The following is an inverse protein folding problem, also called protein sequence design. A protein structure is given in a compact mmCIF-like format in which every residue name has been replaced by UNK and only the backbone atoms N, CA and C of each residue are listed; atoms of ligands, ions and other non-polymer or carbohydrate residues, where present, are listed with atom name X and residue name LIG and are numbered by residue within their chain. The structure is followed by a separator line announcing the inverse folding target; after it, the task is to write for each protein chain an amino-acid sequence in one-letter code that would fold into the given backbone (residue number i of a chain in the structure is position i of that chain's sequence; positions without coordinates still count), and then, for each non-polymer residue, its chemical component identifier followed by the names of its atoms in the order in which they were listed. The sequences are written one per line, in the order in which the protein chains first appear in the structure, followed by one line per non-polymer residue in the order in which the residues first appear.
data_IF_779910473387
#
_entry.id   IF_779910473387
#
_cell.length_a   1.000
_cell.length_b   1.000
_cell.length_c   1.000
_cell.angle_alpha   90.00
_cell.angle_beta   90.00
_cell.angle_gamma   90.00
#
_symmetry.space_group_name_H-M   'P 1'
#
loop_
_entity.id
_entity.type
_entity.pdbx_description
1 polymer ?
#
# COMPACT_ATOMS: atom_id res chain seq x y z
N UNK A 1 -34.69 -9.61 2.13
CA UNK A 1 -35.57 -8.57 2.09
C UNK A 1 -35.22 -7.82 1.43
N UNK A 2 -36.15 -7.28 0.19
CA UNK A 2 -35.57 -5.97 -0.93
C UNK A 2 -36.55 -4.74 -0.32
N UNK A 3 -35.60 -4.02 -0.61
CA UNK A 3 -35.67 -2.29 0.12
C UNK A 3 -36.93 -1.88 -0.54
N UNK A 4 -37.53 -2.54 -1.88
CA UNK A 4 -38.88 -1.69 -2.15
C UNK A 4 -40.36 -2.50 -1.36
N UNK A 5 -40.16 -3.48 -0.43
CA UNK A 5 -41.21 -4.02 0.52
C UNK A 5 -40.83 -3.20 1.83
N UNK A 6 -39.93 -2.67 2.12
CA UNK A 6 -39.31 -1.61 3.05
C UNK A 6 -40.10 -0.37 2.95
N UNK A 7 -39.82 -0.09 1.72
CA UNK A 7 -40.96 1.31 1.46
C UNK A 7 -41.96 1.23 1.42
N UNK A 8 -42.79 0.40 0.84
CA UNK A 8 -44.24 0.07 0.32
C UNK A 8 -44.81 0.10 2.04
N UNK A 9 -44.63 -0.51 3.41
CA UNK A 9 -44.82 -0.73 4.38
C UNK A 9 -44.80 1.00 5.02
N UNK A 10 -44.17 1.70 4.63
CA UNK A 10 -43.91 3.20 5.05
C UNK A 10 -45.53 3.97 4.38
N UNK A 11 -46.78 3.73 4.92
CA UNK A 11 -47.99 4.13 4.82
C UNK A 11 -47.89 6.02 4.67
N UNK A 12 -46.94 6.52 5.34
CA UNK A 12 -46.63 8.09 5.99
C UNK A 12 -45.39 8.50 5.27
N UNK A 13 -45.48 8.98 3.47
CA UNK A 13 -44.42 10.10 3.33
C UNK A 13 -43.84 10.68 3.87
N UNK A 14 -44.04 11.40 4.63
CA UNK A 14 -43.16 11.79 5.79
C UNK A 14 -42.21 11.30 6.81
N UNK A 15 -42.51 10.06 6.64
CA UNK A 15 -41.61 9.05 7.67
C UNK A 15 -40.18 8.51 6.88
N UNK A 16 -40.73 8.39 5.58
CA UNK A 16 -39.97 8.35 4.33
C UNK A 16 -38.56 9.23 3.85
N UNK A 17 -39.20 10.42 4.09
CA UNK A 17 -38.65 11.65 4.20
C UNK A 17 -37.34 11.96 4.85
N UNK A 18 -38.49 11.49 6.43
CA UNK A 18 -37.32 11.92 7.61
C UNK A 18 -36.22 10.93 7.67
N UNK A 19 -35.93 9.88 7.13
CA UNK A 19 -35.20 9.00 7.26
C UNK A 19 -34.18 9.34 6.35
N UNK A 20 -34.59 9.56 4.94
CA UNK A 20 -33.80 9.99 4.05
C UNK A 20 -32.84 11.44 4.12
N UNK A 21 -33.62 12.28 5.38
CA UNK A 21 -32.81 13.68 5.52
C UNK A 21 -31.92 12.99 6.76
N UNK A 22 -32.32 11.89 7.75
CA UNK A 22 -31.39 11.59 8.48
C UNK A 22 -30.20 10.43 8.37
N UNK A 23 -30.24 9.88 6.85
CA UNK A 23 -29.44 9.53 6.44
C UNK A 23 -28.35 10.13 5.65
N UNK A 24 -28.94 11.78 5.18
CA UNK A 24 -27.62 12.48 4.54
C UNK A 24 -27.04 13.29 5.64
N UNK A 25 -27.61 13.11 6.97
CA UNK A 25 -26.47 13.60 8.27
C UNK A 25 -25.40 13.93 8.21
N UNK A 26 -25.06 12.36 7.99
CA UNK A 26 -23.31 12.40 7.67
C UNK A 26 -22.56 13.04 7.10
N UNK A 27 -23.14 12.87 5.91
CA UNK A 27 -22.67 13.48 4.72
C UNK A 27 -22.53 14.89 5.06
N UNK A 28 -23.71 15.77 5.69
CA UNK A 28 -23.51 17.06 5.74
C UNK A 28 -22.66 17.77 7.04
N UNK A 29 -22.85 16.82 8.03
CA UNK A 29 -21.71 16.78 8.45
C UNK A 29 -20.45 16.61 8.45
N UNK A 30 -19.79 15.95 7.37
CA UNK A 30 -18.49 15.61 6.73
C UNK A 30 -18.56 17.01 5.82
N UNK A 31 -19.37 17.72 5.16
CA UNK A 31 -19.06 18.44 4.29
C UNK A 31 -18.26 19.60 4.15
N UNK A 32 -18.11 20.30 5.71
CA UNK A 32 -17.89 21.34 6.55
C UNK A 32 -16.13 21.02 5.89
N UNK A 33 -15.75 19.61 6.55
CA UNK A 33 -14.16 19.11 6.31
C UNK A 33 -13.95 18.69 4.90
N UNK A 34 -15.07 18.73 3.98
CA UNK A 34 -14.24 18.01 3.11
C UNK A 34 -14.00 19.67 1.89
N UNK A 35 -15.12 20.59 2.11
CA UNK A 35 -14.97 21.76 1.21
C UNK A 35 -14.29 22.95 1.98
N UNK A 36 -13.67 22.96 3.49
CA UNK A 36 -13.16 24.13 4.06
C UNK A 36 -12.13 23.21 4.88
N UNK A 37 -10.65 21.99 4.28
CA UNK A 37 -10.52 21.54 4.94
C UNK A 37 -9.56 22.56 5.98
N UNK A 38 -8.88 21.89 7.19
CA UNK A 38 -8.16 22.85 7.75
C UNK A 38 -6.70 22.30 7.53
N UNK A 39 -5.96 23.67 8.08
CA UNK A 39 -4.38 23.13 7.53
C UNK A 39 -3.99 22.26 7.80
N UNK A 40 -3.86 21.29 8.70
CA UNK A 40 -3.44 20.07 9.09
C UNK A 40 -3.91 19.01 7.67
N UNK A 41 -5.62 19.14 7.30
CA UNK A 41 -6.05 18.13 6.61
C UNK A 41 -5.50 18.44 5.03
N UNK A 42 -5.58 20.02 4.85
CA UNK A 42 -4.34 20.21 3.13
C UNK A 42 -3.36 20.02 3.33
N UNK A 43 -2.26 20.10 4.29
CA UNK A 43 -1.32 19.36 4.08
C UNK A 43 -0.68 18.26 4.48
N UNK A 44 -1.71 16.88 5.08
CA UNK A 44 -1.62 15.75 4.59
C UNK A 44 -2.11 15.34 3.04
N UNK A 45 -3.21 16.48 2.62
CA UNK A 45 -3.68 15.45 1.49
C UNK A 45 -2.84 16.05 0.41
N UNK A 46 -1.62 17.00 0.55
CA UNK A 46 -0.52 17.66 -0.11
C UNK A 46 0.85 16.25 -0.11
N UNK A 47 0.97 16.22 0.73
CA UNK A 47 1.84 14.82 1.14
C UNK A 47 1.14 13.58 0.62
N UNK A 48 0.06 12.80 0.15
CA UNK A 48 -0.71 11.94 -0.10
C UNK A 48 -0.41 12.34 -1.53
N UNK A 49 -0.77 13.44 -1.79
CA UNK A 49 -0.73 13.37 -3.29
C UNK A 49 1.03 13.52 -4.15
N UNK A 50 1.68 14.24 -3.04
CA UNK A 50 3.29 13.99 -3.50
C UNK A 50 3.72 12.56 -3.45
N UNK A 51 2.96 11.46 -2.31
CA UNK A 51 3.74 9.98 -2.35
C UNK A 51 2.90 9.15 -3.34
N UNK A 52 1.50 9.74 -4.01
CA UNK A 52 0.61 9.18 -5.17
C UNK A 52 1.45 9.46 -6.49
N UNK A 53 2.38 10.91 -6.48
CA UNK A 53 3.11 10.90 -7.73
C UNK A 53 4.28 10.20 -8.48
N UNK A 54 4.90 10.21 -6.51
CA UNK A 54 6.58 9.35 -6.39
C UNK A 54 6.11 7.82 -6.76
N UNK A 55 4.81 7.77 -6.27
CA UNK A 55 4.61 5.62 -6.49
C UNK A 55 4.81 5.72 -7.95
N UNK A 56 3.45 6.36 -9.02
CA UNK A 56 3.57 6.60 -10.09
C UNK A 56 4.60 6.71 -10.91
N UNK A 57 5.56 7.39 -11.18
CA UNK A 57 6.85 7.38 -11.50
C UNK A 57 7.68 6.07 -10.53
N UNK A 58 7.54 5.59 -10.07
CA UNK A 58 8.31 4.25 -9.79
C UNK A 58 7.93 2.76 -10.18
N UNK A 59 6.35 3.17 -10.50
CA UNK A 59 5.55 2.10 -10.90
C UNK A 59 5.71 1.74 -12.48
N UNK A 60 5.65 3.29 -13.10
CA UNK A 60 5.99 3.40 -13.92
C UNK A 60 7.17 2.51 -14.96
N UNK A 61 8.45 3.02 -13.87
CA UNK A 61 9.81 2.67 -14.19
C UNK A 61 9.83 0.98 -14.79
N UNK A 62 9.01 0.38 -14.24
CA UNK A 62 8.62 -0.94 -14.53
C UNK A 62 8.04 -1.35 -16.15
N UNK A 63 7.41 -0.55 -16.53
CA UNK A 63 6.84 -0.60 -17.56
C UNK A 63 7.54 -0.68 -18.69
N UNK A 64 7.87 -2.21 -19.44
CA UNK A 64 8.32 -2.54 -20.56
C UNK A 64 9.24 -3.42 -20.03
N UNK A 65 9.59 -3.89 -18.79
CA UNK A 65 10.87 -4.49 -17.94
C UNK A 65 10.37 -5.94 -18.12
N UNK A 66 11.07 -7.04 -18.06
CA UNK A 66 10.43 -8.65 -17.98
C UNK A 66 9.38 -8.89 -16.93
N UNK A 67 8.43 -9.73 -17.31
CA UNK A 67 7.57 -9.81 -16.22
C UNK A 67 7.92 -10.44 -15.27
N UNK A 68 7.73 -10.08 -13.77
CA UNK A 68 7.89 -10.64 -12.73
C UNK A 68 6.85 -9.84 -11.36
N UNK A 69 7.37 -11.39 -10.44
CA UNK A 69 6.53 -10.72 -9.07
C UNK A 69 7.05 -8.91 -8.82
N UNK A 70 6.33 -8.45 -7.63
CA UNK A 70 6.59 -7.31 -7.23
C UNK A 70 6.60 -7.47 -5.94
N UNK A 71 7.73 -7.28 -4.60
CA UNK A 71 6.92 -7.09 -3.16
C UNK A 71 7.30 -5.55 -2.90
N UNK A 72 6.06 -5.23 -2.74
CA UNK A 72 6.01 -3.42 -2.01
C UNK A 72 5.15 -3.54 -0.86
N UNK A 73 5.31 -1.93 -0.30
CA UNK A 73 4.55 -2.27 0.83
C UNK A 73 3.27 -2.54 0.49
N UNK A 74 2.06 -3.56 0.93
CA UNK A 74 1.07 -3.99 0.61
C UNK A 74 0.33 -3.22 0.33
N UNK A 75 -0.49 -1.50 0.92
CA UNK A 75 -1.28 -0.91 0.21
C UNK A 75 -1.01 0.31 -1.42
N UNK A 76 0.52 -0.37 -1.06
CA UNK A 76 0.76 0.09 -2.66
C UNK A 76 0.34 -0.73 -3.45
N UNK A 77 0.30 -1.72 -3.68
CA UNK A 77 0.25 -2.88 -5.16
C UNK A 77 -0.99 -2.71 -5.88
N UNK A 78 -1.78 -2.09 -5.33
CA UNK A 78 -3.39 -1.98 -6.44
C UNK A 78 -2.43 -0.39 -7.33
N UNK A 79 -1.72 0.28 -6.96
CA UNK A 79 -1.50 1.19 -7.75
C UNK A 79 -0.09 0.50 -8.65
N UNK A 80 0.77 -0.29 -8.30
CA UNK A 80 1.89 -0.60 -8.62
C UNK A 80 1.14 -1.68 -9.77
N UNK A 81 0.48 -2.41 -9.47
CA UNK A 81 -0.16 -3.52 -10.69
C UNK A 81 -0.59 -2.65 -11.78
N UNK A 82 -1.24 -0.95 -11.76
CA UNK A 82 -2.52 -0.33 -12.13
C UNK A 82 -1.37 0.39 -13.46
N UNK A 83 0.02 0.62 -12.56
CA UNK A 83 0.74 1.73 -13.45
C UNK A 83 1.68 0.92 -14.22
N UNK A 84 2.62 -0.22 -13.68
CA UNK A 84 3.33 -1.40 -13.92
C UNK A 84 3.15 -2.36 -14.98
N UNK A 85 1.66 -2.79 -15.02
CA UNK A 85 1.14 -3.88 -15.18
C UNK A 85 2.07 -5.75 -14.80
N UNK A 86 2.87 -5.56 -13.71
CA UNK A 86 3.85 -5.89 -12.95
C UNK A 86 2.45 -6.47 -11.88
N UNK A 87 2.76 -8.02 -11.56
CA UNK A 87 1.78 -8.67 -10.53
C UNK A 87 2.73 -8.00 -9.12
N UNK A 88 1.79 -7.73 -7.97
CA UNK A 88 2.17 -7.77 -6.83
C UNK A 88 2.08 -9.55 -5.49
N UNK A 89 2.80 -9.35 -4.86
CA UNK A 89 3.09 -10.28 -4.13
C UNK A 89 1.76 -9.99 -3.32
N UNK A 90 1.65 -9.14 -2.86
CA UNK A 90 0.52 -8.60 -1.72
C UNK A 90 -0.65 -7.76 -2.22
N UNK A 91 -1.73 -7.49 -1.51
CA UNK A 91 -2.69 -6.59 -1.94
C UNK A 91 -4.23 -6.39 -1.17
N UNK A 92 -4.36 -5.25 -1.18
CA UNK A 92 -5.68 -4.87 -0.58
C UNK A 92 -6.70 -5.65 0.12
N UNK A 93 -6.60 -6.76 -0.88
CA UNK A 93 -7.78 -8.01 -0.89
C UNK A 93 -7.48 -8.80 0.48
N UNK A 94 -9.16 -9.67 1.06
CA UNK A 94 -8.91 -10.61 1.94
C UNK A 94 -8.16 -12.02 1.54
N UNK A 95 -8.03 -12.17 0.20
CA UNK A 95 -7.26 -13.29 -0.22
C UNK A 95 -6.08 -13.17 -0.70
N UNK A 96 -5.69 -12.09 -0.58
CA UNK A 96 -4.18 -11.90 -0.60
C UNK A 96 -3.27 -11.40 1.18
N UNK A 97 -4.02 -12.26 2.22
CA UNK A 97 -3.62 -12.13 3.39
C UNK A 97 -2.12 -13.01 3.08
N UNK A 98 -1.92 -14.07 2.81
CA UNK A 98 -0.49 -14.62 2.79
C UNK A 98 0.33 -14.25 1.93
N UNK A 99 0.10 -13.18 0.59
CA UNK A 99 0.97 -12.33 -0.03
C UNK A 99 1.67 -10.81 1.19
N UNK A 100 -0.05 -10.50 1.74
CA UNK A 100 0.61 -10.01 2.82
C UNK A 100 1.34 -10.14 4.19
N UNK A 101 1.50 -11.12 4.52
CA UNK A 101 2.07 -11.94 5.12
C UNK A 101 3.70 -12.30 5.13
N UNK A 102 3.72 -12.61 4.25
CA UNK A 102 5.09 -12.61 3.17
C UNK A 102 5.61 -11.22 2.64
N UNK A 103 5.00 -10.39 2.43
CA UNK A 103 5.65 -8.88 2.25
C UNK A 103 6.24 -7.98 3.39
N UNK A 104 5.70 -8.53 4.62
CA UNK A 104 6.03 -8.00 6.12
C UNK A 104 6.99 -8.82 6.50
N UNK A 105 6.95 -10.03 6.46
CA UNK A 105 7.91 -10.89 6.79
C UNK A 105 9.35 -10.87 5.78
N UNK A 106 9.21 -10.15 4.62
CA UNK A 106 10.06 -9.88 3.84
C UNK A 106 10.86 -8.75 4.43
N UNK A 107 10.05 -7.23 4.80
CA UNK A 107 10.67 -6.03 5.15
C UNK A 107 11.41 -5.82 6.89
N UNK A 108 10.86 -6.65 7.44
CA UNK A 108 11.07 -7.33 9.07
C UNK A 108 12.53 -8.21 9.01
N UNK A 109 12.61 -8.94 7.73
CA UNK A 109 13.84 -9.63 8.06
C UNK A 109 14.95 -8.58 8.13
N UNK A 110 16.07 -9.85 9.01
CA UNK A 110 17.10 -9.28 9.45
C UNK A 110 18.72 -10.22 8.38
N UNK A 111 17.92 -11.14 7.75
CA UNK A 111 18.82 -11.94 7.41
C UNK A 111 18.81 -11.88 5.90
N UNK A 112 19.23 -11.13 4.69
CA UNK A 112 18.94 -11.38 3.58
C UNK A 112 18.99 -12.57 2.77
N UNK A 113 19.27 -13.37 2.99
CA UNK A 113 19.29 -14.78 2.80
C UNK A 113 17.68 -15.26 3.15
N UNK A 114 17.53 -15.14 4.15
CA UNK A 114 15.91 -15.38 4.33
C UNK A 114 14.87 -14.65 3.23
N UNK A 115 15.32 -13.58 3.23
CA UNK A 115 14.26 -12.61 1.86
C UNK A 115 15.01 -13.27 0.38
N UNK A 116 15.96 -13.60 0.42
CA UNK A 116 16.19 -14.51 -1.11
C UNK A 116 15.24 -15.67 -1.70
N UNK A 117 14.68 -16.64 -0.35
CA UNK A 117 14.52 -17.23 -0.21
C UNK A 117 12.85 -17.06 -0.50
N UNK A 118 12.49 -16.28 0.20
CA UNK A 118 11.01 -15.65 -0.43
C UNK A 118 10.65 -14.94 -2.07
N UNK A 119 11.77 -14.33 -2.32
CA UNK A 119 11.25 -13.58 -3.24
C UNK A 119 11.46 -14.99 -4.68
N UNK A 120 12.86 -16.32 -4.27
CA UNK A 120 12.77 -17.22 -4.84
C UNK A 120 11.25 -17.51 -5.25
N UNK A 121 10.65 -17.81 -3.68
CA UNK A 121 9.40 -18.88 -4.16
C UNK A 121 8.28 -18.44 -5.02
N UNK A 122 8.55 -17.01 -4.48
CA UNK A 122 7.46 -16.34 -5.14
C UNK A 122 7.13 -15.75 -6.43
N UNK A 123 8.73 -15.77 -7.17
CA UNK A 123 9.26 -15.55 -8.50
C UNK A 123 9.11 -14.25 -8.55
N UNK A 124 9.88 -13.09 -7.33
CA UNK A 124 10.03 -11.68 -7.13
C UNK A 124 11.03 -11.16 -8.01
N UNK A 125 10.82 -10.09 -9.13
CA UNK A 125 11.94 -9.83 -9.82
C UNK A 125 12.34 -8.23 -9.88
N UNK A 126 11.26 -7.59 -8.83
CA UNK A 126 11.40 -6.25 -8.09
C UNK A 126 10.98 -5.66 -6.77
N UNK A 127 11.58 -5.04 -6.15
CA UNK A 127 11.50 -4.88 -4.74
C UNK A 127 11.27 -3.01 -4.39
N UNK A 128 9.96 -2.64 -4.30
CA UNK A 128 10.32 -0.93 -3.94
C UNK A 128 10.80 -0.74 -2.40
N UNK A 129 11.48 -0.07 -1.61
CA UNK A 129 11.42 0.05 -0.54
C UNK A 129 11.09 1.88 -0.71
N UNK A 130 10.57 1.65 0.61
CA UNK A 130 10.03 3.13 1.20
C UNK A 130 10.32 3.28 2.38
N UNK A 131 9.97 4.18 3.00
CA UNK A 131 9.82 4.89 4.04
C UNK A 131 9.97 3.96 5.56
N UNK A 132 11.51 3.22 5.84
CA UNK A 132 11.11 2.62 6.75
C UNK A 132 10.50 2.47 8.04
N UNK A 133 10.51 3.58 8.81
CA UNK A 133 9.70 3.50 10.13
C UNK A 133 7.98 3.42 9.56
N UNK A 134 7.94 3.54 8.92
CA UNK A 134 6.43 3.35 8.35
C UNK A 134 5.95 1.97 7.80
N UNK A 135 6.87 1.30 7.00
CA UNK A 135 6.90 0.21 6.47
C UNK A 135 7.21 -1.39 7.97
N UNK A 136 7.89 -0.93 8.55
CA UNK A 136 8.40 -1.33 10.20
C UNK A 136 6.90 -1.54 11.05
N UNK A 137 6.88 0.04 10.85
CA UNK A 137 5.46 -0.20 11.98
C UNK A 137 4.01 -0.79 11.89
N UNK A 138 3.69 -0.68 10.38
CA UNK A 138 2.38 -1.56 9.59
C UNK A 138 2.97 -2.82 9.76
N UNK A 139 4.44 -3.47 9.52
CA UNK A 139 4.28 -4.87 8.87
C UNK A 139 4.87 -5.39 10.88
N UNK A 140 5.41 -4.59 11.86
CA UNK A 140 4.81 -5.33 12.83
C UNK A 140 3.46 -4.89 13.74
N UNK A 141 2.65 -4.33 13.33
CA UNK A 141 1.45 -4.74 13.74
C UNK A 141 0.62 -5.79 12.84
N UNK A 142 0.64 -5.92 11.40
CA UNK A 142 0.27 -7.08 11.02
C UNK A 142 0.76 -8.54 11.39
N UNK A 143 1.85 -8.73 11.49
CA UNK A 143 2.76 -9.79 11.88
C UNK A 143 2.60 -9.84 13.65
N UNK A 144 2.46 -8.83 14.65
CA UNK A 144 1.72 -9.20 15.74
C UNK A 144 3.01 -9.30 16.68
N UNK A 145 3.88 -8.73 16.32
CA UNK A 145 5.56 -8.57 17.22
C UNK A 145 6.47 -7.79 16.09
N UNK A 146 7.00 -7.09 17.54
CA UNK A 146 8.11 -6.18 17.59
C UNK A 146 9.46 -6.92 16.57
N UNK A 147 10.19 -6.14 15.69
CA UNK A 147 11.45 -6.21 15.11
C UNK A 147 12.16 -5.68 15.81
N UNK A 148 13.16 -6.02 16.64
CA UNK A 148 14.43 -5.01 16.91
C UNK A 148 15.44 -5.08 16.02
N UNK A 149 16.35 -3.97 15.58
CA UNK A 149 17.71 -4.22 14.92
C UNK A 149 17.32 -3.81 13.54
N UNK A 150 18.42 -4.14 12.58
CA UNK A 150 18.30 -4.16 11.55
C UNK A 150 17.44 -4.60 10.14
N UNK A 151 16.72 -3.94 9.87
CA UNK A 151 16.02 -5.02 9.00
C UNK A 151 15.95 -4.47 7.50
N UNK A 152 15.37 -5.23 6.69
CA UNK A 152 15.71 -5.03 5.09
C UNK A 152 15.00 -3.63 4.68
N UNK A 153 13.80 -3.43 5.45
CA UNK A 153 13.44 -2.12 4.86
C UNK A 153 14.47 -0.69 5.15
N UNK A 154 14.85 -1.17 6.12
CA UNK A 154 15.92 0.33 6.34
C UNK A 154 16.93 -0.15 5.81
N UNK A 155 17.89 -1.43 5.60
CA UNK A 155 18.71 -1.42 4.45
C UNK A 155 19.00 -1.07 3.12
N UNK A 156 17.52 -1.40 2.31
CA UNK A 156 17.56 -0.94 1.56
C UNK A 156 16.75 0.60 1.17
N UNK A 157 16.76 0.97 2.01
CA UNK A 157 16.18 2.64 2.08
C UNK A 157 17.42 3.37 2.29
N UNK A 158 17.82 3.43 3.59
CA UNK A 158 18.85 4.16 4.27
C UNK A 158 20.14 4.10 3.68
N UNK A 159 20.56 2.60 3.36
CA UNK A 159 21.97 1.73 3.00
C UNK A 159 21.83 1.09 1.93
N UNK A 160 21.85 1.90 0.92
CA UNK A 160 21.63 1.11 -0.38
C UNK A 160 22.49 0.29 -0.79
N UNK A 161 23.79 0.68 -0.64
CA UNK A 161 25.17 0.19 -0.97
C UNK A 161 25.17 -1.15 0.16
N UNK A 162 24.65 -1.03 1.12
CA UNK A 162 24.23 -2.63 2.07
C UNK A 162 23.42 -3.20 1.46
N UNK A 163 22.76 -3.32 0.43
CA UNK A 163 21.82 -4.38 -0.33
C UNK A 163 22.54 -5.42 -0.57
N UNK A 164 21.68 -6.56 -0.88
CA UNK A 164 22.40 -7.62 -1.26
C UNK A 164 22.93 -7.75 -2.76
N UNK A 165 24.25 -8.57 -2.73
CA UNK A 165 25.08 -8.84 -3.67
C UNK A 165 23.87 -8.91 -5.44
N UNK A 166 24.30 -8.38 -6.13
CA UNK A 166 23.57 -8.69 -7.57
C UNK A 166 22.20 -7.75 -7.49
N UNK A 167 22.09 -6.99 -6.76
CA UNK A 167 20.62 -6.36 -6.42
C UNK A 167 20.65 -4.55 -7.01
N UNK A 168 20.25 -4.62 -7.73
CA UNK A 168 20.81 -3.21 -8.60
C UNK A 168 19.58 -2.33 -8.80
N UNK A 169 20.09 -0.89 -7.98
CA UNK A 169 18.78 0.14 -7.99
C UNK A 169 19.01 0.38 -9.42
N UNK A 170 17.30 0.42 -9.67
CA UNK A 170 16.89 0.46 -11.07
C UNK A 170 15.56 1.55 -11.35
N UNK A 171 15.41 2.23 -9.97
CA UNK A 171 14.67 3.74 -10.21
C UNK A 171 14.83 4.55 -8.68
N UNK A 172 15.44 5.58 -8.97
CA UNK A 172 14.97 5.95 -7.43
C UNK A 172 14.78 7.66 -7.36
N UNK A 173 13.19 7.95 -6.70
CA UNK A 173 12.93 9.38 -6.63
C UNK A 173 12.84 9.37 -4.55
N UNK A 174 12.68 10.36 -4.72
CA UNK A 174 13.02 11.02 -2.93
C UNK A 174 11.83 10.23 -1.90
N UNK A 175 11.28 9.41 -2.50
CA UNK A 175 10.49 8.39 -1.62
C UNK A 175 10.30 7.12 -1.68
N UNK A 176 11.13 6.92 -3.01
CA UNK A 176 10.88 5.15 -3.62
C UNK A 176 12.23 5.02 -4.02
N UNK A 177 12.45 3.60 -3.58
CA UNK A 177 14.06 3.10 -4.50
C UNK A 177 13.15 1.75 -5.11
N UNK A 178 13.60 1.47 -6.22
CA UNK A 178 13.00 0.14 -6.77
C UNK A 178 14.26 -0.09 -7.18
N UNK A 179 14.32 -1.69 -6.58
CA UNK A 179 15.44 -2.59 -6.73
C UNK A 179 14.98 -3.67 -7.61
N UNK A 180 15.92 -4.00 -8.73
CA UNK A 180 15.96 -5.18 -9.42
C UNK A 180 17.06 -6.13 -9.09
N UNK A 181 16.00 -7.53 -8.80
CA UNK A 181 16.96 -8.77 -7.86
C UNK A 181 16.71 -9.61 -8.86
N UNK A 182 18.04 -10.41 -8.68
CA UNK A 182 18.56 -11.53 -9.86
C UNK A 182 17.13 -12.78 -9.38
N UNK A 183 16.94 -13.39 -10.52
CA UNK A 183 16.37 -14.86 -10.10
C UNK A 183 16.71 -16.21 -9.98
#
# INVERSE_FOLDING_TARGET
MSLPWALSALRRPWLAWSVFVISLWPVAAEWDRVLFPDVATTLRRAENLSDAVALREAALSLRGMPHAGVVAPWWFSPAIVWWSGQPCVGGTSHQSLPGILDSCGFYLASDPALAGEVLRRLGVGYVFAYEPARVISNSEQILGRAQSGRTLAKILYDQPNAAPVGWEIIFKNQFFRVYRVPF
#
